data_IF_048346118273
#
_entry.id   IF_048346118273
#
_cell.length_a   1.000
_cell.length_b   1.000
_cell.length_c   1.000
_cell.angle_alpha   90.00
_cell.angle_beta   90.00
_cell.angle_gamma   90.00
#
_symmetry.space_group_name_H-M   'P 1'
#
loop_
_entity.id
_entity.type
_entity.pdbx_description
1 polymer ?
#
# COMPACT_ATOMS: atom_id res chain seq x y z
N UNK A 1 -23.11 -36.48 -17.72
CA UNK A 1 -22.89 -34.76 -18.50
C UNK A 1 -21.41 -35.09 -17.96
N UNK A 2 -20.69 -35.30 -19.41
CA UNK A 2 -19.17 -35.02 -19.25
C UNK A 2 -18.72 -33.53 -18.83
N UNK A 3 -17.40 -34.06 -17.98
CA UNK A 3 -17.13 -32.86 -17.16
C UNK A 3 -16.16 -32.29 -17.64
N UNK A 4 -16.84 -30.68 -17.79
CA UNK A 4 -15.94 -29.92 -18.52
C UNK A 4 -14.18 -29.93 -18.52
N UNK A 5 -13.48 -30.46 -19.69
CA UNK A 5 -12.29 -30.30 -19.51
C UNK A 5 -11.59 -29.06 -19.32
N UNK A 6 -11.39 -28.54 -18.30
CA UNK A 6 -10.33 -27.44 -18.18
C UNK A 6 -9.01 -27.65 -18.17
N UNK A 7 -8.42 -26.76 -18.99
CA UNK A 7 -7.14 -26.81 -19.42
C UNK A 7 -5.94 -26.42 -17.84
N UNK A 8 -6.71 -25.94 -16.95
CA UNK A 8 -6.01 -25.27 -15.81
C UNK A 8 -7.17 -26.21 -14.61
N UNK A 9 -6.20 -26.45 -13.40
CA UNK A 9 -7.31 -26.73 -12.18
C UNK A 9 -7.47 -25.43 -11.54
N UNK A 10 -6.61 -24.48 -11.52
CA UNK A 10 -6.05 -22.70 -11.21
C UNK A 10 -5.69 -22.30 -12.18
N UNK A 11 -6.16 -20.79 -12.43
CA UNK A 11 -6.02 -19.46 -12.55
C UNK A 11 -5.48 -18.34 -11.26
N UNK A 12 -4.75 -17.88 -11.44
CA UNK A 12 -3.90 -16.95 -10.32
C UNK A 12 -4.28 -15.94 -11.47
N UNK A 13 -5.27 -14.75 -10.62
CA UNK A 13 -5.25 -13.42 -11.11
C UNK A 13 -4.67 -12.44 -10.23
N UNK A 14 -4.05 -11.57 -10.25
CA UNK A 14 -3.55 -10.63 -9.27
C UNK A 14 -3.71 -8.82 -9.70
N UNK A 15 -3.98 -8.44 -9.09
CA UNK A 15 -4.54 -6.94 -9.21
C UNK A 15 -4.91 -6.55 -8.07
N UNK A 16 -4.62 -4.64 -7.97
CA UNK A 16 -5.03 -4.13 -6.93
C UNK A 16 -6.85 -3.78 -7.05
N UNK A 17 -7.49 -3.63 -8.15
CA UNK A 17 -9.08 -3.37 -8.46
C UNK A 17 -9.16 -2.06 -7.54
N UNK A 18 -8.22 -0.86 -8.23
CA UNK A 18 -8.83 0.22 -7.85
C UNK A 18 -9.33 1.55 -8.96
N UNK A 19 -10.56 1.23 -9.17
CA UNK A 19 -11.64 -0.06 -8.70
C UNK A 19 -11.50 -1.31 -10.00
N UNK A 20 -12.32 -2.17 -9.34
CA UNK A 20 -13.04 -3.26 -10.44
C UNK A 20 -13.41 -2.31 -11.44
N UNK A 21 -13.28 -3.13 -12.76
CA UNK A 21 -13.45 -2.08 -14.10
C UNK A 21 -14.00 -3.23 -15.35
N UNK A 22 -14.40 -3.31 -16.42
CA UNK A 22 -14.79 -4.06 -17.59
C UNK A 22 -13.33 -4.90 -17.74
N UNK A 23 -12.01 -4.09 -17.93
CA UNK A 23 -10.93 -4.82 -18.71
C UNK A 23 -10.49 -5.74 -17.23
N UNK A 24 -10.76 -5.92 -16.22
CA UNK A 24 -10.36 -6.82 -15.21
C UNK A 24 -11.74 -7.85 -15.34
N UNK A 25 -12.96 -7.62 -15.45
CA UNK A 25 -14.04 -8.72 -16.24
C UNK A 25 -13.48 -9.16 -16.74
N UNK A 26 -13.25 -9.34 -17.79
CA UNK A 26 -12.62 -9.74 -19.28
C UNK A 26 -12.01 -10.71 -18.82
N UNK A 27 -10.47 -10.23 -18.22
CA UNK A 27 -9.62 -11.20 -17.72
C UNK A 27 -10.08 -12.61 -16.86
N UNK A 28 -11.17 -11.93 -15.85
CA UNK A 28 -11.69 -12.88 -15.11
C UNK A 28 -12.69 -14.13 -15.61
N UNK A 29 -13.58 -13.46 -17.08
CA UNK A 29 -13.84 -14.45 -17.65
C UNK A 29 -13.41 -15.61 -18.54
N UNK A 30 -12.40 -14.94 -19.26
CA UNK A 30 -11.51 -15.70 -19.67
C UNK A 30 -10.90 -16.80 -18.88
N UNK A 31 -10.42 -16.77 -17.61
CA UNK A 31 -9.88 -16.89 -16.12
C UNK A 31 -10.45 -18.60 -16.31
N UNK A 32 -11.80 -18.13 -16.24
CA UNK A 32 -13.04 -18.86 -15.82
C UNK A 32 -13.52 -19.97 -16.93
N UNK A 33 -12.87 -19.13 -17.96
CA UNK A 33 -13.61 -20.52 -19.25
C UNK A 33 -12.15 -21.42 -18.81
N UNK A 34 -10.93 -21.42 -19.32
CA UNK A 34 -9.83 -21.83 -19.16
C UNK A 34 -9.17 -22.71 -17.88
N UNK A 35 -9.94 -22.46 -16.51
CA UNK A 35 -9.93 -22.77 -15.52
C UNK A 35 -11.26 -23.45 -14.87
N UNK A 36 -11.07 -24.53 -13.51
CA UNK A 36 -11.94 -25.21 -12.87
C UNK A 36 -12.25 -23.68 -12.31
N UNK A 37 -11.34 -23.05 -11.10
CA UNK A 37 -11.15 -22.00 -10.31
C UNK A 37 -10.71 -20.95 -10.42
N UNK A 38 -10.60 -19.78 -9.88
CA UNK A 38 -9.58 -18.74 -10.52
C UNK A 38 -9.73 -18.51 -9.11
N UNK A 39 -7.90 -18.15 -8.66
CA UNK A 39 -7.58 -17.50 -7.53
C UNK A 39 -7.24 -15.78 -7.71
N UNK A 40 -8.30 -14.97 -7.08
CA UNK A 40 -8.15 -13.72 -6.92
C UNK A 40 -7.29 -13.01 -6.03
N UNK A 41 -6.04 -12.58 -6.37
CA UNK A 41 -5.33 -12.16 -5.39
C UNK A 41 -5.33 -10.73 -5.33
N UNK A 42 -5.83 -10.10 -4.20
CA UNK A 42 -6.02 -8.88 -4.37
C UNK A 42 -4.97 -7.53 -4.10
N UNK A 43 -4.17 -6.82 -4.40
CA UNK A 43 -2.73 -6.47 -4.39
C UNK A 43 -3.27 -5.41 -3.43
N UNK A 44 -1.77 -4.59 -2.61
CA UNK A 44 -1.96 -3.52 -1.51
C UNK A 44 -3.12 -3.94 -0.46
N UNK A 45 -3.44 -5.19 -0.17
CA UNK A 45 -4.20 -5.81 0.91
C UNK A 45 -4.42 -4.77 2.33
N UNK A 46 -3.27 -4.75 2.65
CA UNK A 46 -2.81 -3.96 3.95
C UNK A 46 -2.21 -2.27 3.67
N UNK A 47 -2.51 -1.65 2.96
CA UNK A 47 -2.47 -0.62 2.49
C UNK A 47 -3.15 0.50 3.59
N UNK A 48 -2.93 1.71 4.21
CA UNK A 48 -3.69 2.66 4.25
C UNK A 48 -4.79 3.23 3.13
N UNK A 49 -5.73 3.75 3.47
CA UNK A 49 -6.18 4.24 2.17
C UNK A 49 -5.61 5.37 1.76
N UNK A 50 -5.98 5.45 0.33
CA UNK A 50 -4.93 7.29 -0.46
C UNK A 50 -5.65 7.36 -1.68
N UNK A 51 -5.68 8.26 -2.26
CA UNK A 51 -6.50 8.69 -3.39
C UNK A 51 -5.90 7.34 -4.72
N UNK A 52 -4.44 6.86 -4.54
CA UNK A 52 -3.95 5.66 -5.09
C UNK A 52 -4.98 4.38 -5.16
N UNK A 53 -5.20 4.32 -3.43
CA UNK A 53 -5.61 2.93 -2.88
C UNK A 53 -7.02 3.82 -2.31
N UNK A 54 -8.49 4.04 -2.91
CA UNK A 54 -9.04 4.83 -2.38
C UNK A 54 -10.10 3.39 -1.38
N UNK A 55 -9.92 1.84 -1.89
CA UNK A 55 -10.63 0.80 -1.53
C UNK A 55 -10.31 -0.15 -0.77
N UNK A 56 -10.72 -0.46 0.73
CA UNK A 56 -9.96 -1.39 0.82
C UNK A 56 -10.06 -2.70 0.43
N UNK A 57 -9.05 -3.83 1.26
CA UNK A 57 -9.43 -5.05 0.87
C UNK A 57 -10.97 -5.79 1.42
N UNK A 58 -11.75 -5.63 1.91
CA UNK A 58 -12.97 -6.07 2.11
C UNK A 58 -14.27 -5.52 1.40
N UNK A 59 -14.00 -4.53 0.97
CA UNK A 59 -14.74 -3.71 0.04
C UNK A 59 -14.66 -4.00 -1.36
N UNK A 60 -12.97 -4.18 -1.93
CA UNK A 60 -12.72 -4.89 -3.24
C UNK A 60 -13.10 -6.02 -3.63
N UNK A 61 -13.02 -6.97 -2.44
CA UNK A 61 -13.41 -8.28 -2.20
C UNK A 61 -15.21 -8.62 -2.64
N UNK A 62 -15.51 -7.69 -1.60
CA UNK A 62 -17.17 -7.71 -2.15
C UNK A 62 -17.53 -7.14 -3.17
N UNK A 63 -17.13 -6.32 -4.07
CA UNK A 63 -17.38 -6.11 -5.13
C UNK A 63 -16.96 -7.55 -6.27
N UNK A 64 -15.67 -7.94 -6.40
CA UNK A 64 -15.59 -9.02 -6.99
C UNK A 64 -16.20 -9.76 -7.03
N UNK A 65 -16.70 -10.15 -5.61
CA UNK A 65 -17.97 -11.68 -5.47
C UNK A 65 -18.84 -11.22 -6.26
N UNK A 66 -19.11 -10.16 -6.13
CA UNK A 66 -20.79 -9.50 -6.82
C UNK A 66 -20.69 -9.36 -8.04
N UNK A 67 -19.56 -9.21 -8.28
CA UNK A 67 -19.27 -9.11 -10.04
C UNK A 67 -19.36 -10.69 -10.91
N UNK A 68 -18.74 -11.24 -10.03
CA UNK A 68 -18.88 -13.07 -10.06
C UNK A 68 -20.36 -13.74 -10.99
N UNK A 69 -21.61 -12.67 -10.31
CA UNK A 69 -22.86 -13.30 -10.72
C UNK A 69 -22.96 -12.32 -12.31
N UNK A 70 -22.42 -11.52 -12.50
CA UNK A 70 -22.36 -10.58 -13.67
C UNK A 70 -21.90 -11.52 -15.12
N UNK A 71 -20.91 -12.23 -14.84
CA UNK A 71 -20.10 -13.34 -15.95
C UNK A 71 -20.79 -14.77 -15.66
N UNK A 72 -21.71 -14.98 -14.86
CA UNK A 72 -21.99 -16.62 -15.00
C UNK A 72 -21.45 -17.43 -14.42
N UNK A 73 -20.34 -16.91 -13.25
CA UNK A 73 -19.94 -17.94 -12.52
C UNK A 73 -20.61 -18.42 -11.48
N UNK A 74 -20.46 -19.75 -11.36
CA UNK A 74 -20.92 -20.32 -10.09
C UNK A 74 -19.92 -19.79 -8.65
N UNK A 75 -21.13 -19.74 -7.98
CA UNK A 75 -20.36 -18.78 -6.44
C UNK A 75 -18.94 -19.59 -5.98
N UNK A 76 -18.67 -20.35 -6.05
CA UNK A 76 -17.71 -21.66 -5.90
C UNK A 76 -16.40 -21.09 -6.63
N UNK A 77 -16.65 -20.73 -8.01
CA UNK A 77 -15.61 -20.92 -8.81
C UNK A 77 -14.69 -19.68 -8.47
N UNK A 78 -15.18 -18.56 -7.99
CA UNK A 78 -13.94 -17.75 -7.51
C UNK A 78 -13.57 -17.73 -6.11
N UNK A 79 -12.60 -17.81 -5.68
CA UNK A 79 -11.55 -17.29 -4.74
C UNK A 79 -10.93 -16.35 -4.69
N UNK A 80 -11.31 -15.38 -3.69
CA UNK A 80 -10.36 -13.72 -3.33
C UNK A 80 -9.40 -14.35 -2.02
N UNK A 81 -8.09 -13.22 -2.16
CA UNK A 81 -7.36 -13.68 -1.14
C UNK A 81 -6.74 -12.25 -1.19
N UNK A 82 -6.65 -12.10 0.28
CA UNK A 82 -5.38 -10.64 0.40
C UNK A 82 -4.11 -10.74 0.09
N UNK A 83 -3.46 -9.62 -0.55
CA UNK A 83 -2.17 -9.75 -0.63
C UNK A 83 -1.14 -8.26 -0.37
N UNK A 84 -0.58 -8.99 0.62
CA UNK A 84 0.15 -7.65 1.19
C UNK A 84 1.25 -6.86 0.18
N UNK A 85 1.43 -5.18 0.86
CA UNK A 85 2.58 -4.90 0.00
C UNK A 85 4.23 -5.60 1.05
N UNK A 86 5.39 -5.96 0.05
CA UNK A 86 6.59 -6.17 0.47
C UNK A 86 7.17 -5.16 -0.62
N UNK A 87 7.24 -3.43 -0.44
CA UNK A 87 8.03 -2.68 -1.37
C UNK A 87 9.18 -2.94 -1.71
N UNK A 88 9.86 -3.21 -0.64
CA UNK A 88 11.73 -3.18 -0.78
C UNK A 88 11.98 -4.34 -0.68
N UNK A 89 11.26 -5.63 -1.19
CA UNK A 89 11.36 -7.21 -0.86
C UNK A 89 10.55 -7.87 -1.63
N UNK A 90 11.01 -7.73 -2.94
CA UNK A 90 10.33 -8.46 -3.79
C UNK A 90 10.56 -9.94 -3.46
N UNK A 91 11.19 -11.02 -3.19
CA UNK A 91 11.49 -12.26 -2.44
C UNK A 91 10.33 -12.35 -1.60
N UNK A 92 10.27 -11.67 -0.56
CA UNK A 92 9.17 -11.71 0.66
C UNK A 92 7.95 -11.70 -0.01
N UNK A 93 7.73 -10.49 -1.23
CA UNK A 93 5.84 -10.45 -2.01
C UNK A 93 6.33 -11.97 -2.67
N UNK A 94 6.64 -12.95 -3.57
CA UNK A 94 6.92 -13.86 -4.53
C UNK A 94 6.49 -14.90 -3.13
N UNK A 95 7.25 -15.00 -2.16
CA UNK A 95 6.78 -15.93 -1.17
C UNK A 95 5.62 -15.99 -0.14
N UNK A 96 5.40 -14.85 -0.52
CA UNK A 96 3.51 -14.44 -0.13
C UNK A 96 2.84 -15.23 -0.83
N UNK A 97 2.81 -14.78 -2.49
CA UNK A 97 2.19 -14.61 -3.35
C UNK A 97 2.24 -16.54 -3.63
N UNK A 98 3.19 -16.87 -2.98
CA UNK A 98 3.38 -18.47 -2.90
C UNK A 98 2.14 -19.31 -2.38
N UNK A 99 2.70 -18.77 -0.84
CA UNK A 99 2.14 -19.28 0.27
C UNK A 99 0.48 -19.19 0.42
N UNK A 100 -0.14 -17.89 -0.15
CA UNK A 100 -1.17 -17.16 -0.66
C UNK A 100 -2.06 -18.59 -1.50
N UNK A 101 -1.79 -18.76 -2.69
CA UNK A 101 -1.83 -20.04 -4.15
C UNK A 101 -1.47 -21.52 -3.22
N UNK A 102 -1.01 -21.57 -2.12
CA UNK A 102 -0.99 -22.99 -1.69
C UNK A 102 -2.04 -23.52 -0.92
N UNK A 103 -2.49 -21.83 -0.01
CA UNK A 103 -3.46 -22.02 1.12
C UNK A 103 -4.74 -22.27 0.39
N UNK A 104 -4.92 -21.30 -0.83
CA UNK A 104 -6.78 -20.87 -1.30
C UNK A 104 -6.56 -22.45 -2.10
N UNK A 105 -5.41 -23.13 -2.72
CA UNK A 105 -5.22 -24.45 -3.35
C UNK A 105 -5.80 -25.36 -2.69
N UNK A 106 -5.14 -25.55 -1.44
CA UNK A 106 -5.22 -26.44 0.11
C UNK A 106 -6.97 -26.35 0.93
N UNK A 107 -7.29 -25.16 0.49
CA UNK A 107 -8.33 -25.02 1.26
C UNK A 107 -9.61 -25.15 0.60
N UNK A 108 -9.20 -25.39 -0.99
CA UNK A 108 -10.47 -25.94 -2.27
C UNK A 108 -10.29 -27.46 -2.09
N UNK A 109 -9.42 -28.33 -1.07
CA UNK A 109 -9.00 -29.94 -1.45
C UNK A 109 -8.56 -29.86 -2.68
N UNK A 110 -7.64 -29.25 -3.39
CA UNK A 110 -6.23 -29.42 -4.47
C UNK A 110 -5.05 -29.86 -4.04
N UNK A 111 -4.21 -29.81 -4.54
CA UNK A 111 -3.08 -30.43 -4.09
C UNK A 111 -1.99 -30.03 -4.96
N UNK A 112 -0.17 -30.06 -4.74
CA UNK A 112 0.64 -29.68 -5.18
C UNK A 112 0.98 -30.33 -7.08
N UNK A 113 -0.13 -30.94 -7.08
CA UNK A 113 -0.10 -31.70 -8.82
C UNK A 113 -1.25 -30.65 -9.36
N UNK A 114 -2.19 -30.00 -8.42
CA UNK A 114 -2.42 -28.84 -9.52
C UNK A 114 -2.37 -28.53 -10.52
N UNK A 115 -2.44 -28.22 -11.60
CA UNK A 115 -2.19 -27.09 -12.92
C UNK A 115 -2.52 -26.26 -12.50
N UNK A 116 -1.49 -24.95 -11.89
CA UNK A 116 -1.61 -23.56 -11.85
C UNK A 116 -0.83 -23.02 -12.89
N UNK A 117 -1.70 -22.00 -13.27
CA UNK A 117 -1.40 -20.85 -14.22
C UNK A 117 -1.38 -19.67 -13.49
N UNK A 118 -0.85 -18.48 -13.98
CA UNK A 118 -1.41 -16.97 -13.66
C UNK A 118 -1.27 -16.41 -14.86
N UNK A 119 -2.43 -15.96 -14.96
CA UNK A 119 -3.22 -14.90 -16.28
C UNK A 119 -3.39 -13.57 -15.69
N UNK A 120 -2.87 -12.85 -16.51
CA UNK A 120 -2.83 -11.21 -16.61
C UNK A 120 -2.59 -10.92 -17.93
N UNK A 121 -2.58 -9.52 -18.37
CA UNK A 121 -2.10 -8.79 -18.94
C UNK A 121 -0.95 -7.69 -19.00
N UNK A 122 0.37 -7.85 -20.35
CA UNK A 122 0.72 -7.36 -20.25
C UNK A 122 1.05 -6.09 -20.46
N UNK A 123 0.51 -4.90 -20.12
CA UNK A 123 0.67 -3.79 -20.16
C UNK A 123 1.73 -2.50 -19.80
N UNK A 124 2.09 -2.68 -18.86
CA UNK A 124 3.10 -2.07 -18.13
C UNK A 124 4.51 -2.57 -17.64
N UNK A 125 5.26 -1.76 -17.02
CA UNK A 125 6.43 -2.25 -16.41
C UNK A 125 6.06 -2.91 -15.04
N UNK A 126 4.56 -2.69 -14.25
CA UNK A 126 4.19 -3.13 -13.58
C UNK A 126 3.87 -4.52 -13.66
N UNK A 127 4.04 -5.13 -14.89
CA UNK A 127 3.26 -6.97 -14.77
C UNK A 127 4.44 -7.53 -14.85
N UNK A 128 5.94 -7.29 -14.56
CA UNK A 128 7.59 -7.75 -14.42
C UNK A 128 7.06 -9.11 -13.69
N UNK A 129 6.26 -8.69 -12.39
CA UNK A 129 6.01 -9.94 -11.74
C UNK A 129 5.49 -11.60 -12.33
N UNK A 130 4.69 -11.29 -13.61
CA UNK A 130 4.21 -12.60 -14.25
C UNK A 130 5.42 -13.52 -14.71
N UNK A 131 6.19 -12.59 -14.66
CA UNK A 131 7.97 -13.68 -15.07
C UNK A 131 8.85 -14.14 -13.78
N UNK A 132 8.16 -14.31 -12.70
CA UNK A 132 8.61 -14.68 -11.65
C UNK A 132 8.38 -15.77 -10.89
N UNK A 133 7.24 -16.39 -11.66
CA UNK A 133 6.99 -17.62 -11.26
C UNK A 133 6.85 -18.54 -12.51
N UNK A 134 8.33 -19.22 -12.32
CA UNK A 134 8.51 -20.35 -13.40
C UNK A 134 8.24 -21.75 -13.00
N UNK A 135 7.32 -21.77 -12.01
CA UNK A 135 6.63 -23.14 -11.94
C UNK A 135 5.06 -23.24 -12.52
N UNK A 136 4.23 -21.75 -12.75
CA UNK A 136 3.48 -21.55 -13.29
C UNK A 136 3.64 -21.58 -14.46
N UNK A 137 2.14 -22.05 -15.42
CA UNK A 137 2.33 -21.52 -16.90
C UNK A 137 1.29 -20.09 -17.08
N UNK A 138 2.15 -18.95 -17.82
CA UNK A 138 2.35 -17.95 -17.79
C UNK A 138 1.10 -17.70 -19.05
N UNK A 139 -0.27 -17.24 -18.53
CA UNK A 139 -1.43 -16.80 -19.55
C UNK A 139 -1.61 -15.52 -19.92
N UNK A 140 -1.06 -14.89 -20.91
CA UNK A 140 -1.41 -13.91 -21.26
C UNK A 140 -2.40 -13.34 -22.59
N UNK A 141 -3.17 -12.52 -21.96
CA UNK A 141 -4.40 -11.95 -22.46
C UNK A 141 -3.92 -10.85 -23.70
N UNK A 142 -4.13 -11.56 -24.99
CA UNK A 142 -3.66 -10.32 -26.09
C UNK A 142 -4.76 -9.30 -26.39
N UNK A 143 -5.75 -9.13 -25.55
CA UNK A 143 -6.65 -7.70 -26.14
C UNK A 143 -6.89 -7.01 -25.22
N UNK A 144 -6.03 -5.49 -25.33
CA UNK A 144 -6.73 -4.81 -24.22
C UNK A 144 -8.26 -5.01 -24.85
N UNK A 145 -9.16 -4.80 -23.33
CA UNK A 145 -10.29 -4.56 -23.71
C UNK A 145 -10.47 -2.91 -23.45
N UNK A 146 -10.66 -2.43 -24.72
CA UNK A 146 -10.50 -0.67 -24.38
C UNK A 146 -9.16 0.24 -24.20
N UNK A 147 -9.19 1.16 -23.96
CA UNK A 147 -8.62 2.22 -23.59
C UNK A 147 -8.44 2.30 -21.79
N UNK A 148 -9.13 1.46 -20.85
CA UNK A 148 -9.47 1.63 -19.83
C UNK A 148 -8.17 1.42 -18.84
N UNK A 149 -8.19 2.52 -18.10
CA UNK A 149 -7.02 2.74 -17.23
C UNK A 149 -7.93 3.10 -15.39
N UNK A 150 -7.55 2.47 -14.68
CA UNK A 150 -7.90 2.71 -13.20
C UNK A 150 -7.40 3.64 -12.73
N UNK A 151 -6.68 4.70 -13.01
CA UNK A 151 -6.22 6.24 -12.85
C UNK A 151 -7.13 6.85 -13.40
N UNK A 152 -7.18 6.97 -14.82
CA UNK A 152 -8.43 8.31 -15.54
C UNK A 152 -9.98 8.00 -14.76
N UNK A 153 -10.13 6.43 -14.13
CA UNK A 153 -11.14 6.14 -13.58
C UNK A 153 -11.78 7.10 -12.03
N UNK A 154 -10.39 6.77 -11.31
CA UNK A 154 -10.26 7.88 -10.15
C UNK A 154 -10.30 9.02 -9.92
N UNK A 155 -9.57 9.61 -11.15
CA UNK A 155 -9.28 11.02 -11.18
C UNK A 155 -10.85 11.49 -11.98
N UNK A 156 -12.05 10.88 -12.31
CA UNK A 156 -12.84 11.77 -12.42
C UNK A 156 -13.93 11.25 -11.26
N UNK A 157 -13.62 10.70 -10.60
CA UNK A 157 -14.34 10.05 -9.61
C UNK A 157 -14.38 10.53 -8.60
N UNK A 158 -12.42 10.70 -8.04
CA UNK A 158 -12.32 11.96 -6.47
C UNK A 158 -12.08 13.14 -6.50
N UNK A 159 -13.72 14.04 -6.90
CA UNK A 159 -13.37 15.09 -6.57
C UNK A 159 -14.65 15.83 -6.07
N UNK A 160 -14.85 16.68 -5.91
CA UNK A 160 -16.29 17.09 -5.49
C UNK A 160 -17.61 16.97 -5.73
N UNK A 161 -17.49 17.23 -6.86
CA UNK A 161 -18.88 16.93 -8.03
C UNK A 161 -18.51 15.36 -8.18
N UNK A 162 -18.54 14.33 -7.87
CA UNK A 162 -17.87 12.99 -8.43
C UNK A 162 -18.17 12.50 -9.77
N UNK A 163 -17.69 11.95 -10.73
CA UNK A 163 -18.36 11.57 -11.67
C UNK A 163 -18.52 9.83 -11.48
N UNK A 164 -19.61 9.08 -11.07
CA UNK A 164 -19.65 8.01 -11.39
C UNK A 164 -19.47 7.32 -12.88
N UNK A 165 -18.82 6.44 -12.92
CA UNK A 165 -18.41 5.57 -14.39
C UNK A 165 -19.77 4.92 -14.46
N UNK A 166 -20.13 4.94 -15.90
CA UNK A 166 -21.34 4.04 -16.47
C UNK A 166 -20.82 3.03 -16.72
N UNK A 167 -21.54 1.73 -17.04
CA UNK A 167 -21.64 0.26 -17.60
C UNK A 167 -20.73 0.13 -18.65
N UNK A 168 -20.32 1.34 -19.76
CA UNK A 168 -18.87 0.97 -20.33
C UNK A 168 -17.38 0.59 -20.21
N UNK A 169 -17.81 1.45 -19.04
CA UNK A 169 -15.95 1.30 -18.20
C UNK A 169 -16.42 0.17 -16.69
N UNK A 170 -17.32 0.17 -15.94
CA UNK A 170 -17.01 -0.64 -14.80
C UNK A 170 -18.96 -1.63 -15.09
N UNK A 171 -18.37 -2.49 -14.14
CA UNK A 171 -19.50 -3.59 -13.59
C UNK A 171 -20.19 -3.11 -12.91
N UNK A 172 -22.32 -3.50 -13.21
CA UNK A 172 -22.79 -2.83 -12.21
C UNK A 172 -22.97 -2.93 -10.89
N UNK A 173 -22.10 -3.39 -10.45
CA UNK A 173 -21.77 -4.07 -9.13
C UNK A 173 -20.77 -2.58 -8.60
N UNK A 174 -20.02 -2.47 -9.48
CA UNK A 174 -18.58 -1.90 -9.31
C UNK A 174 -19.65 0.21 -8.96
N UNK A 175 -20.62 0.04 -10.10
CA UNK A 175 -20.89 1.66 -10.13
C UNK A 175 -21.75 1.65 -8.49
N UNK A 176 -22.96 0.54 -8.07
CA UNK A 176 -23.62 0.65 -7.74
C UNK A 176 -22.37 0.47 -5.92
N UNK A 177 -21.26 0.30 -6.11
CA UNK A 177 -20.70 0.11 -5.05
C UNK A 177 -20.51 1.91 -4.59
N UNK A 178 -19.45 2.69 -6.22
CA UNK A 178 -19.13 3.58 -5.94
C UNK A 178 -20.48 4.95 -5.48
N UNK A 179 -21.56 4.48 -5.96
CA UNK A 179 -22.21 5.48 -5.68
C UNK A 179 -22.89 5.54 -4.38
N UNK A 180 -22.71 4.64 -3.43
CA UNK A 180 -22.59 4.41 -2.17
C UNK A 180 -21.82 4.58 -1.32
N UNK A 181 -20.42 4.42 -1.80
CA UNK A 181 -19.63 5.15 -1.36
C UNK A 181 -19.01 6.26 -1.25
N UNK A 182 -19.88 6.95 -2.21
CA UNK A 182 -19.47 8.97 -2.55
C UNK A 182 -19.93 9.07 -1.40
N UNK A 183 -21.11 8.71 -0.26
CA UNK A 183 -21.77 9.44 0.33
C UNK A 183 -21.14 9.27 2.11
N UNK A 184 -19.92 8.73 1.96
CA UNK A 184 -18.81 8.23 3.21
C UNK A 184 -18.27 9.18 4.02
N UNK A 185 -17.39 9.38 4.75
CA UNK A 185 -16.76 10.73 5.62
C UNK A 185 -15.58 9.96 4.94
N UNK A 186 -15.23 8.45 4.46
CA UNK A 186 -13.98 8.34 4.29
C UNK A 186 -13.98 8.83 2.64
N UNK A 187 -14.97 8.77 1.60
CA UNK A 187 -15.15 9.68 0.42
C UNK A 187 -14.66 10.89 0.36
N UNK A 188 -15.47 11.93 1.57
CA UNK A 188 -14.50 13.04 1.86
C UNK A 188 -13.78 13.23 2.23
N UNK A 189 -12.77 12.73 3.34
CA UNK A 189 -11.49 12.29 3.45
C UNK A 189 -10.92 12.68 2.08
N UNK A 190 -10.78 11.32 1.26
CA UNK A 190 -10.13 10.98 -0.31
C UNK A 190 -9.71 12.45 -1.09
N UNK A 191 -11.37 12.91 -1.34
CA UNK A 191 -11.52 14.17 -1.96
C UNK A 191 -10.50 15.23 -1.52
N UNK A 192 -10.84 15.45 -0.31
CA UNK A 192 -9.62 16.61 0.01
C UNK A 192 -8.22 16.22 0.10
N UNK A 193 -8.14 14.98 0.12
CA UNK A 193 -6.57 14.17 0.64
C UNK A 193 -5.84 14.32 -1.24
N UNK A 194 -7.22 14.05 -2.23
CA UNK A 194 -6.98 14.57 -3.53
C UNK A 194 -6.86 16.05 -4.26
N UNK A 195 -7.46 17.08 -3.31
CA UNK A 195 -7.38 17.96 -3.72
C UNK A 195 -5.70 18.28 -3.59
N UNK A 196 -5.70 17.80 -2.46
CA UNK A 196 -4.52 18.75 -1.36
C UNK A 196 -3.62 18.34 -2.47
N UNK A 197 -3.05 17.41 -3.19
CA UNK A 197 -2.04 16.57 -3.66
C UNK A 197 -2.02 17.58 -4.92
N UNK A 198 -3.55 17.74 -5.39
CA UNK A 198 -3.11 18.56 -6.97
C UNK A 198 -2.92 19.93 -6.48
N UNK A 199 -3.07 20.90 -5.51
CA UNK A 199 -3.25 22.33 -5.04
C UNK A 199 -1.31 22.10 -4.57
N UNK A 200 -1.07 21.25 -3.83
CA UNK A 200 0.62 20.94 -3.78
C UNK A 200 1.42 21.05 -5.19
N UNK A 201 1.17 20.19 -5.95
CA UNK A 201 1.68 19.89 -7.12
C UNK A 201 1.74 21.46 -7.97
N UNK A 202 0.57 21.93 -8.06
CA UNK A 202 0.21 23.44 -8.83
C UNK A 202 1.33 24.43 -7.71
N UNK A 203 1.40 24.37 -7.12
CA UNK A 203 2.07 25.28 -5.94
C UNK A 203 3.21 25.34 -6.48
N UNK A 204 4.24 24.79 -7.26
CA UNK A 204 5.59 24.77 -7.36
C UNK A 204 5.74 25.62 -8.93
N UNK A 205 4.57 25.68 -9.67
CA UNK A 205 4.42 26.75 -10.51
C UNK A 205 5.52 26.06 -11.73
N UNK A 206 6.00 26.56 -12.52
CA UNK A 206 6.53 26.07 -13.91
C UNK A 206 8.32 26.02 -12.95
N UNK A 207 8.74 24.73 -13.17
CA UNK A 207 10.15 24.87 -12.92
C UNK A 207 11.11 24.14 -14.00
N UNK A 208 12.40 25.23 -13.96
CA UNK A 208 13.21 23.64 -15.68
C UNK A 208 13.67 22.94 -15.33
N UNK A 209 13.34 21.75 -14.30
CA UNK A 209 13.42 20.62 -14.19
C UNK A 209 12.32 20.34 -13.16
N UNK A 210 11.70 18.44 -13.06
CA UNK A 210 10.98 17.99 -12.18
C UNK A 210 11.45 18.07 -10.36
N UNK A 211 10.93 18.00 -10.09
CA UNK A 211 11.08 18.87 -8.59
C UNK A 211 11.16 17.34 -7.71
N UNK A 212 12.29 17.19 -6.91
CA UNK A 212 12.80 16.11 -5.89
C UNK A 212 12.05 16.97 -4.83
N UNK A 213 11.48 15.83 -3.56
CA UNK A 213 11.60 16.32 -2.89
C UNK A 213 12.65 15.06 -1.54
N UNK A 214 13.11 16.13 -0.82
CA UNK A 214 14.10 15.25 0.28
C UNK A 214 13.39 14.91 1.39
N UNK A 215 13.30 14.50 2.26
CA UNK A 215 12.91 14.04 3.47
C UNK A 215 13.72 13.37 4.42
N UNK A 216 13.58 12.88 5.26
CA UNK A 216 14.11 12.15 6.64
C UNK A 216 13.27 11.70 7.45
N UNK A 217 13.45 10.33 7.76
CA UNK A 217 12.70 9.74 8.99
C UNK A 217 13.94 9.10 10.18
N UNK A 218 12.87 9.03 11.33
CA UNK A 218 13.86 8.81 12.17
C UNK A 218 12.97 7.53 12.96
N UNK A 219 13.75 6.02 12.23
CA UNK A 219 13.30 5.18 12.99
C UNK A 219 13.93 4.62 14.40
N UNK A 220 13.03 5.30 15.51
CA UNK A 220 13.48 5.14 16.69
C UNK A 220 12.55 3.85 17.51
N UNK A 221 13.70 3.18 18.19
CA UNK A 221 13.01 2.02 18.63
C UNK A 221 13.65 1.03 20.09
N UNK A 222 12.74 1.23 20.89
CA UNK A 222 13.54 0.66 22.09
C UNK A 222 12.42 -0.24 23.31
N UNK A 223 13.27 -1.63 23.54
CA UNK A 223 12.38 -2.65 23.93
C UNK A 223 11.44 -3.14 23.18
N UNK A 224 11.75 -3.45 21.75
CA UNK A 224 10.30 -3.58 21.42
C UNK A 224 9.35 -2.72 20.81
N UNK A 225 9.21 -1.30 21.46
CA UNK A 225 8.77 -0.54 20.51
C UNK A 225 9.16 -0.01 20.14
N UNK A 226 7.98 1.15 19.02
CA UNK A 226 8.30 2.10 17.98
C UNK A 226 7.68 3.46 18.52
N UNK A 227 9.08 4.49 18.12
CA UNK A 227 8.13 5.98 18.59
C UNK A 227 7.81 6.35 16.84
N UNK A 228 6.28 6.62 17.17
CA UNK A 228 5.46 7.18 15.93
C UNK A 228 4.74 8.56 16.45
N UNK A 229 4.22 9.25 15.32
CA UNK A 229 3.62 10.68 15.25
C UNK A 229 2.24 9.89 14.65
N UNK A 230 1.29 10.72 15.20
CA UNK A 230 0.13 10.79 14.20
C UNK A 230 -0.10 11.83 13.53
N UNK A 231 -0.34 11.82 11.97
CA UNK A 231 -0.21 13.24 11.55
C UNK A 231 -1.32 14.24 11.61
N UNK A 232 -0.84 15.71 12.04
CA UNK A 232 -2.37 16.30 12.28
C UNK A 232 -2.06 16.51 10.95
N UNK A 233 -1.66 16.90 9.74
CA UNK A 233 -2.43 17.62 8.56
C UNK A 233 -2.09 16.83 7.33
N UNK A 234 -2.45 17.24 5.92
CA UNK A 234 -2.73 16.57 5.25
C UNK A 234 -1.10 16.66 4.56
N UNK A 235 -0.66 15.94 3.63
CA UNK A 235 -1.33 14.22 3.39
C UNK A 235 -1.24 13.31 4.63
N UNK A 236 -2.38 12.33 4.38
CA UNK A 236 -2.13 11.67 5.46
C UNK A 236 -2.39 11.91 6.59
N UNK A 237 -3.76 12.83 7.11
CA UNK A 237 -4.13 13.13 8.68
C UNK A 237 -4.81 11.90 8.76
N UNK A 238 -4.37 12.15 9.92
CA UNK A 238 -4.55 10.74 11.20
C UNK A 238 -4.12 9.28 11.03
N UNK A 239 -3.36 9.36 10.28
CA UNK A 239 -2.19 8.22 10.00
C UNK A 239 -0.92 8.16 10.87
N UNK A 240 -0.98 7.06 11.26
CA UNK A 240 0.62 6.71 12.11
C UNK A 240 2.06 7.49 10.66
N UNK A 241 2.71 7.83 11.11
CA UNK A 241 4.47 7.88 10.64
C UNK A 241 5.17 7.61 11.82
N UNK A 242 6.02 7.99 11.05
CA UNK A 242 7.51 8.10 11.49
C UNK A 242 7.79 9.56 12.01
N UNK A 243 8.71 9.92 12.89
CA UNK A 243 9.27 11.83 12.84
C UNK A 243 9.91 11.53 11.90
N UNK A 244 9.74 12.69 11.21
CA UNK A 244 10.10 13.22 10.21
C UNK A 244 9.22 14.32 9.12
N UNK A 245 10.36 15.05 8.60
CA UNK A 245 10.12 15.88 7.39
C UNK A 245 11.45 16.28 6.28
N UNK A 246 10.91 17.56 6.03
CA UNK A 246 11.67 18.25 4.88
C UNK A 246 12.94 18.55 5.48
N UNK A 247 13.98 18.28 4.50
CA UNK A 247 15.62 19.03 5.01
C UNK A 247 15.69 20.36 4.48
N UNK A 248 15.78 20.50 5.31
CA UNK A 248 16.14 22.50 5.30
C UNK A 248 17.91 22.82 4.22
N UNK A 249 17.74 23.93 3.56
CA UNK A 249 18.87 24.08 2.73
C UNK A 249 20.32 24.07 3.22
N UNK A 250 20.05 24.49 4.66
CA UNK A 250 21.59 24.13 5.34
C UNK A 250 22.21 23.81 6.78
N UNK A 251 21.34 22.65 6.70
CA UNK A 251 21.24 21.52 7.40
C UNK A 251 21.85 19.95 7.04
N UNK A 252 22.31 19.29 7.16
CA UNK A 252 22.86 17.87 6.92
C UNK A 252 21.42 17.14 7.14
N UNK A 253 21.50 15.59 6.53
CA UNK A 253 20.04 15.16 6.35
C UNK A 253 20.37 14.30 8.06
N UNK A 254 21.37 13.85 8.41
CA UNK A 254 21.52 13.71 9.91
C UNK A 254 21.16 14.54 11.10
N UNK A 255 21.38 15.66 10.27
CA UNK A 255 21.23 16.83 11.69
C UNK A 255 19.42 17.40 11.54
N UNK A 256 18.92 17.11 9.92
CA UNK A 256 17.40 17.05 10.21
C UNK A 256 16.75 16.25 10.78
N UNK A 257 16.89 15.18 10.79
CA UNK A 257 16.47 13.74 11.43
C UNK A 257 16.45 13.99 13.11
N UNK A 258 17.52 14.45 13.06
CA UNK A 258 16.82 14.46 14.80
C UNK A 258 16.82 15.61 15.03
N UNK A 259 17.01 17.29 14.82
CA UNK A 259 15.44 18.36 14.16
C UNK A 259 14.51 17.57 14.63
N UNK A 260 14.23 17.03 13.36
CA UNK A 260 12.63 16.53 13.04
C UNK A 260 12.01 15.77 14.08
N UNK A 261 12.69 14.70 14.93
CA UNK A 261 12.54 13.95 15.69
C UNK A 261 12.63 14.70 17.05
N UNK A 262 12.88 16.04 17.32
CA UNK A 262 13.03 16.84 18.60
C UNK A 262 11.88 17.54 18.25
N UNK A 263 11.44 18.08 17.19
CA UNK A 263 10.41 18.85 17.37
C UNK A 263 9.15 18.81 17.39
N UNK A 264 8.84 17.21 16.42
CA UNK A 264 7.69 16.02 16.88
C UNK A 264 7.34 15.48 17.68
N UNK A 265 8.30 15.12 18.94
CA UNK A 265 8.03 14.17 19.84
C UNK A 265 8.36 14.81 21.31
N UNK A 266 9.50 15.48 21.20
CA UNK A 266 9.83 16.24 22.40
C UNK A 266 10.43 15.47 23.60
N UNK A 267 11.45 14.71 23.09
CA UNK A 267 12.08 13.15 23.91
C UNK A 267 12.53 13.61 25.14
N UNK A 268 12.14 12.94 26.24
CA UNK A 268 12.65 13.37 27.40
C UNK A 268 13.12 12.49 28.28
N UNK A 269 14.22 12.33 29.09
CA UNK A 269 14.37 11.62 30.62
C UNK A 269 14.02 12.31 31.47
N UNK A 270 13.61 11.58 32.99
CA UNK A 270 13.87 12.37 34.17
C UNK A 270 14.72 13.50 34.44
N UNK A 271 15.47 13.86 33.55
CA UNK A 271 16.53 14.99 33.44
C UNK A 271 15.96 16.15 32.74
N UNK A 272 14.96 15.86 31.69
CA UNK A 272 14.65 16.82 30.62
C UNK A 272 14.45 16.22 29.08
N UNK A 273 14.52 17.39 28.49
CA UNK A 273 14.61 16.79 26.88
C UNK A 273 15.93 16.45 26.11
N UNK A 274 15.89 15.62 25.57
CA UNK A 274 17.24 14.81 25.04
C UNK A 274 18.26 15.39 24.42
N UNK A 275 19.33 15.92 24.76
CA UNK A 275 20.16 16.72 23.47
C UNK A 275 20.57 16.33 22.66
N UNK A 276 20.42 16.92 21.17
CA UNK A 276 20.74 16.43 20.21
C UNK A 276 21.80 15.69 19.49
N UNK A 277 23.29 16.04 21.01
CA UNK A 277 24.43 15.12 20.46
C UNK A 277 24.48 13.91 21.29
N UNK A 278 23.46 13.47 22.56
CA UNK A 278 22.99 12.68 23.04
C UNK A 278 21.90 11.23 21.72
N UNK A 279 20.86 12.24 21.05
CA UNK A 279 20.52 11.52 20.32
C UNK A 279 21.33 10.89 19.28
N UNK A 280 21.88 12.20 18.11
CA UNK A 280 23.44 11.30 17.88
C UNK A 280 24.02 10.24 18.13
N UNK A 281 24.44 10.24 18.86
CA UNK A 281 25.16 8.89 19.63
C UNK A 281 23.70 8.08 19.66
N UNK A 282 22.73 7.88 19.38
CA UNK A 282 22.03 6.53 19.10
C UNK A 282 21.78 5.85 17.73
N UNK A 283 22.26 6.63 17.02
CA UNK A 283 21.70 6.07 15.52
C UNK A 283 23.13 5.35 15.24
N UNK A 284 22.35 4.29 14.65
CA UNK A 284 23.21 2.96 13.94
C UNK A 284 23.72 3.51 12.77
N UNK A 285 24.57 3.89 12.22
CA UNK A 285 25.16 4.67 11.03
C UNK A 285 25.08 3.19 9.76
N UNK A 286 25.62 2.22 10.33
CA UNK A 286 25.26 0.72 9.26
C UNK A 286 23.85 0.66 8.67
N UNK A 287 22.78 1.11 9.57
CA UNK A 287 21.24 0.25 9.37
C UNK A 287 20.59 1.86 8.89
N UNK A 288 21.18 2.98 8.71
CA UNK A 288 20.75 4.21 7.81
C UNK A 288 20.57 3.85 6.10
N UNK A 289 19.11 4.15 5.77
CA UNK A 289 18.78 3.37 4.23
C UNK A 289 18.44 4.52 3.68
N UNK A 290 18.35 4.71 2.23
CA UNK A 290 17.60 6.07 1.19
C UNK A 290 16.10 4.89 1.07
N UNK A 291 15.37 5.16 1.15
CA UNK A 291 14.08 5.08 0.22
C UNK A 291 13.66 6.05 -0.71
N UNK A 292 13.57 5.23 -2.15
CA UNK A 292 13.43 6.06 -3.25
C UNK A 292 12.48 5.03 -4.21
N UNK A 293 11.75 4.42 -3.74
CA UNK A 293 10.59 4.43 -4.14
C UNK A 293 10.26 5.73 -5.38
N UNK A 294 10.18 5.86 -6.56
CA UNK A 294 9.36 6.59 -7.08
C UNK A 294 8.02 6.73 -7.00
N UNK A 295 7.20 5.84 -6.48
CA UNK A 295 6.05 6.10 -6.16
C UNK A 295 5.07 6.07 -4.54
N UNK A 296 6.40 6.28 -4.03
CA UNK A 296 6.19 6.06 -2.62
C UNK A 296 5.31 6.91 -1.81
N UNK A 297 5.05 8.33 -2.65
CA UNK A 297 4.34 9.23 -2.03
C UNK A 297 3.46 9.98 -4.00
N UNK A 298 2.65 10.43 -3.13
CA UNK A 298 1.45 11.08 -4.06
C UNK A 298 1.88 12.28 -4.33
N UNK A 299 2.43 12.93 -3.49
CA UNK A 299 2.82 14.11 -3.64
C UNK A 299 3.83 14.53 -4.97
N UNK A 300 5.01 13.54 -5.37
CA UNK A 300 5.80 13.94 -6.42
C UNK A 300 6.99 13.30 -5.77
N UNK A 301 7.90 13.31 -6.55
CA UNK A 301 8.97 12.25 -6.52
C UNK A 301 9.76 12.35 -4.90
N UNK A 302 9.45 12.04 -4.00
CA UNK A 302 10.27 11.89 -3.24
C UNK A 302 10.62 10.99 -2.43
N UNK A 303 12.34 11.22 -1.95
CA UNK A 303 13.30 10.39 -0.97
C UNK A 303 13.04 10.95 0.16
N UNK A 304 13.10 9.90 1.08
CA UNK A 304 13.70 10.00 2.24
C UNK A 304 14.76 9.02 2.74
N UNK A 305 15.58 9.66 3.29
CA UNK A 305 16.95 9.29 4.60
C UNK A 305 16.32 8.60 5.39
N UNK A 306 15.83 7.16 5.97
CA UNK A 306 15.81 6.85 7.39
C UNK A 306 16.80 6.99 8.16
N UNK A 307 16.82 7.09 9.59
CA UNK A 307 18.01 6.88 10.13
C UNK A 307 17.44 5.93 11.68
N UNK A 308 18.04 4.99 11.73
CA UNK A 308 17.75 3.92 12.50
C UNK A 308 18.40 4.43 13.80
N UNK A 309 17.38 4.68 15.17
CA UNK A 309 17.92 5.40 16.79
C UNK A 309 17.52 3.93 17.52
N UNK A 310 18.45 3.68 17.92
CA UNK A 310 18.30 2.24 18.84
C UNK A 310 18.46 2.81 20.19
N UNK A 311 17.22 2.96 20.92
CA UNK A 311 17.78 3.38 22.28
C UNK A 311 18.17 2.62 23.49
N UNK A 312 18.73 2.87 24.62
CA UNK A 312 19.57 1.59 25.44
C UNK A 312 18.41 1.10 26.23
N UNK A 313 18.16 -0.32 26.44
CA UNK A 313 17.07 -0.79 27.29
C UNK A 313 17.18 -0.74 28.24
N UNK A 314 15.79 -0.13 28.80
CA UNK A 314 15.55 0.53 30.08
C UNK A 314 14.48 -0.43 30.40
N UNK A 315 14.02 -0.11 31.73
CA UNK A 315 12.97 -0.46 32.52
C UNK A 315 11.46 0.22 32.35
N UNK A 316 11.71 1.79 31.55
CA UNK A 316 11.40 2.90 31.30
C UNK A 316 11.35 3.23 30.16
N UNK A 317 10.31 3.52 29.41
CA UNK A 317 10.74 3.77 27.57
C UNK A 317 10.90 5.51 28.30
N UNK A 318 12.02 6.29 27.08
CA UNK A 318 11.67 7.91 27.21
C UNK A 318 10.49 7.99 27.31
N UNK A 319 10.47 9.77 27.85
CA UNK A 319 9.02 9.94 27.54
C UNK A 319 9.26 10.93 26.27
N UNK A 320 7.54 10.96 26.04
CA UNK A 320 7.65 11.78 24.61
C UNK A 320 6.51 12.54 24.81
N UNK A 321 6.01 13.71 24.06
CA UNK A 321 4.73 14.42 24.03
C UNK A 321 4.75 15.57 22.30
N UNK A 322 3.65 15.16 21.60
CA UNK A 322 3.90 15.69 20.36
C UNK A 322 3.15 17.37 20.70
N UNK A 323 4.35 17.88 19.72
CA UNK A 323 4.05 19.38 19.75
C UNK A 323 2.34 20.18 19.91
N UNK A 324 2.36 21.12 20.09
CA UNK A 324 0.86 21.82 19.77
C UNK A 324 0.19 21.60 18.36
N UNK A 325 0.91 21.16 17.60
CA UNK A 325 0.87 21.09 16.16
C UNK A 325 0.86 20.13 15.64
N UNK A 326 1.89 18.98 16.36
CA UNK A 326 1.78 17.69 15.68
C UNK A 326 0.49 16.52 16.78
N UNK A 327 -0.12 15.52 15.64
CA UNK A 327 -0.78 14.77 16.04
C UNK A 327 -0.08 13.94 17.18
N UNK A 328 -0.96 13.43 18.10
CA UNK A 328 0.00 12.22 19.61
C UNK A 328 1.19 11.53 18.64
N UNK A 329 2.36 12.16 19.59
CA UNK A 329 3.40 11.36 19.60
C UNK A 329 3.35 10.23 20.60
N UNK A 330 4.07 8.84 20.39
CA UNK A 330 3.70 7.79 21.52
C UNK A 330 4.63 6.76 20.69
N UNK A 331 4.37 5.87 22.01
CA UNK A 331 5.35 4.43 21.91
C UNK A 331 4.60 3.29 21.82
N UNK A 332 4.46 2.44 20.80
CA UNK A 332 4.41 1.57 20.25
C UNK A 332 4.91 -0.14 20.07
N UNK A 333 3.44 -1.14 20.62
CA UNK A 333 4.76 -2.14 20.46
C UNK A 333 4.20 -2.48 19.29
N UNK A 334 5.61 -2.95 18.47
CA UNK A 334 5.90 -3.79 17.05
C UNK A 334 4.99 -4.50 16.81
N UNK A 335 5.04 -5.63 17.92
CA UNK A 335 3.76 -6.83 17.32
C UNK A 335 2.40 -6.40 17.13
N UNK A 336 2.11 -4.92 17.56
CA UNK A 336 0.69 -4.63 17.61
C UNK A 336 0.28 -3.98 16.22
N UNK A 337 0.85 -3.27 15.68
CA UNK A 337 1.06 -2.33 14.11
C UNK A 337 0.61 -3.10 13.26
N UNK A 338 -0.07 -3.06 12.34
CA UNK A 338 -0.84 -3.09 11.04
C UNK A 338 -0.39 -1.99 10.16
N UNK A 339 0.00 -2.67 8.94
CA UNK A 339 0.29 -1.52 7.80
C UNK A 339 -0.72 -0.72 7.61
N UNK A 340 -1.90 -1.33 7.52
CA UNK A 340 -3.01 -0.11 6.96
C UNK A 340 -3.48 0.71 8.02
N UNK A 341 -3.01 1.35 9.03
CA UNK A 341 -2.49 2.59 10.00
C UNK A 341 -1.48 3.32 9.53
N UNK A 342 -0.65 3.24 8.66
CA UNK A 342 0.80 3.66 8.25
C UNK A 342 0.63 4.92 7.03
N UNK A 343 1.29 6.15 7.11
CA UNK A 343 1.25 6.90 5.91
C UNK A 343 2.31 6.29 5.18
N UNK A 344 2.20 6.52 3.48
CA UNK A 344 2.52 6.22 2.38
C UNK A 344 4.08 4.57 2.88
N UNK A 345 4.76 4.62 2.94
CA UNK A 345 5.51 2.86 3.17
C UNK A 345 6.15 3.45 4.30
N UNK A 346 6.02 3.77 5.29
CA UNK A 346 6.71 4.29 6.48
C UNK A 346 6.17 2.24 7.65
N UNK A 347 5.51 2.01 7.21
CA UNK A 347 5.28 0.54 7.76
C UNK A 347 6.43 -0.67 6.53
N UNK A 348 6.94 -0.43 5.75
CA UNK A 348 7.69 -0.97 4.79
C UNK A 348 9.25 -0.38 5.26
N UNK A 349 9.16 0.93 5.78
CA UNK A 349 10.54 1.03 6.32
C UNK A 349 10.82 0.62 7.44
N UNK A 350 9.84 0.39 8.48
CA UNK A 350 10.00 0.17 9.57
C UNK A 350 10.15 -1.67 9.63
N UNK A 351 9.89 -2.52 8.38
CA UNK A 351 10.39 -3.80 8.53
C UNK A 351 11.27 -4.02 7.69
N UNK A 352 11.91 -2.71 6.96
CA UNK A 352 13.38 -3.36 6.64
C UNK A 352 14.27 -2.60 7.30
N UNK A 353 13.99 -1.95 8.07
CA UNK A 353 15.33 -1.42 8.84
C UNK A 353 15.37 -1.99 10.00
N UNK A 354 13.80 -2.53 10.60
CA UNK A 354 14.08 -3.26 11.97
C UNK A 354 14.10 -4.98 11.88
N UNK A 355 13.28 -5.40 10.92
CA UNK A 355 12.61 -6.76 10.64
C UNK A 355 11.40 -7.05 11.41
N UNK A 356 10.91 -5.58 11.58
CA UNK A 356 9.70 -6.69 12.63
C UNK A 356 8.80 -7.00 11.45
N UNK A 357 7.71 -7.88 12.03
CA UNK A 357 6.70 -8.35 11.06
C UNK A 357 5.41 -7.67 11.26
N UNK A 358 5.55 -6.37 11.00
CA UNK A 358 4.08 -5.70 10.65
C UNK A 358 3.28 -5.81 9.32
N UNK A 359 2.18 -6.31 9.64
CA UNK A 359 1.51 -7.61 8.77
C UNK A 359 0.39 -6.10 7.90
#
# INVERSE_FOLDING_TARGET
MSARAFQYDYLVFIGRFQPLHNGHIHILAQALAASRKVIVLVGSANVARSPRNPFSYEERRSVILAAGGSIEAAADQIIVKALPDFLYNDQAWIAHVQRCVDQAISEDGGDMESRVGLIGHSKDKSSYYLRMFPNWSSVDVKTQHGTLNSSDIREDYLRRAPHIPDRRLCPEETIEFLGRFMLTEAFKWLVDETNFYRDYKASWGRTPYPVFINCVDAVVIQSGHILLVERARRPGLGLLALPGGHVDPSESLRDAAIRELKEETRISDPKGEIPPAMLASFIQETKTRLFDDPNRSERGRVVTQAYLFELPARRSLFSVRGDDDAASAGWHELGRLRADQFFEDHAAIIREMTGALID
#
